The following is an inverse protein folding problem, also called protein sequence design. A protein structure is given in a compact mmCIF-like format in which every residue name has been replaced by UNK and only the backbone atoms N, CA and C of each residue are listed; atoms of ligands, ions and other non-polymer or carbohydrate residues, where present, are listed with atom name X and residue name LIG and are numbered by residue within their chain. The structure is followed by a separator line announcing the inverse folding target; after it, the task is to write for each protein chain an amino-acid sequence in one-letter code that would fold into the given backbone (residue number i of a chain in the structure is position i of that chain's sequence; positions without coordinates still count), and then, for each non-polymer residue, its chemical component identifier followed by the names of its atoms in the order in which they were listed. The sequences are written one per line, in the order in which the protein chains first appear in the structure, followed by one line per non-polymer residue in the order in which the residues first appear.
data_IF_997670114585
#
_entry.id   IF_997670114585
#
_cell.length_a   1.000
_cell.length_b   1.000
_cell.length_c   1.000
_cell.angle_alpha   90.00
_cell.angle_beta   90.00
_cell.angle_gamma   90.00
#
_symmetry.space_group_name_H-M   'P 1'
#
loop_
_entity.id
_entity.type
_entity.pdbx_description
1 polymer ?
#
# COMPACT_ATOMS: atom_id res chain seq x y z
N UNK A 1 -16.00 2.99 5.41
CA UNK A 1 -14.67 3.88 5.73
C UNK A 1 -13.48 3.72 5.92
N UNK A 2 -12.61 3.54 4.96
CA UNK A 2 -11.32 2.82 4.93
C UNK A 2 -10.28 3.23 6.34
N UNK A 3 -9.97 3.00 7.04
CA UNK A 3 -8.82 2.86 8.05
C UNK A 3 -7.74 2.35 8.55
N UNK A 4 -7.05 2.98 8.01
CA UNK A 4 -5.42 1.70 8.35
C UNK A 4 -4.37 2.43 8.43
N UNK A 5 -3.40 2.06 9.27
CA UNK A 5 -1.86 2.28 9.62
C UNK A 5 -0.91 1.19 8.62
N UNK A 6 0.11 1.43 8.29
CA UNK A 6 1.03 0.88 7.77
C UNK A 6 2.10 1.35 7.75
N UNK A 7 3.58 0.52 7.00
CA UNK A 7 4.73 0.70 7.18
C UNK A 7 5.38 0.22 5.96
N UNK A 8 6.11 1.09 4.97
CA UNK A 8 6.53 0.21 3.82
C UNK A 8 8.12 0.28 3.85
N UNK A 9 8.17 -0.83 3.50
CA UNK A 9 10.10 -1.57 3.37
C UNK A 9 10.15 -0.93 2.59
N UNK A 10 11.36 0.07 2.60
CA UNK A 10 12.22 0.28 1.48
C UNK A 10 13.65 -0.10 1.48
N UNK A 11 14.42 -0.20 0.30
CA UNK A 11 15.82 -0.72 -0.02
C UNK A 11 16.68 0.44 1.16
N UNK A 12 16.12 2.05 0.89
CA UNK A 12 17.47 2.97 1.60
C UNK A 12 17.01 3.89 2.18
N UNK A 13 17.98 4.50 2.87
CA UNK A 13 17.33 5.84 3.50
C UNK A 13 16.74 7.25 3.02
N UNK A 14 17.50 7.39 1.52
CA UNK A 14 17.30 7.89 0.73
C UNK A 14 15.72 7.74 -0.19
N UNK A 15 15.24 6.70 0.06
CA UNK A 15 13.95 6.10 -0.28
C UNK A 15 12.45 6.11 0.58
N UNK A 16 13.30 6.09 1.84
CA UNK A 16 12.47 6.39 3.05
C UNK A 16 12.25 8.08 3.10
N UNK A 17 13.63 8.75 2.71
CA UNK A 17 13.14 10.11 2.96
C UNK A 17 12.00 10.90 1.42
N UNK A 18 12.09 9.95 0.57
CA UNK A 18 11.44 10.36 -0.42
C UNK A 18 9.86 9.60 -0.05
N UNK A 19 9.73 8.44 0.50
CA UNK A 19 8.20 7.98 1.36
C UNK A 19 7.65 9.56 1.87
N UNK A 20 8.17 9.66 2.94
CA UNK A 20 8.15 10.85 4.01
C UNK A 20 7.49 12.18 3.30
N UNK A 21 8.31 12.88 1.83
CA UNK A 21 7.67 13.93 1.50
C UNK A 21 6.24 13.70 0.48
N UNK A 22 6.17 11.91 -0.07
CA UNK A 22 5.58 11.83 -0.65
C UNK A 22 3.82 11.09 0.15
N UNK A 23 4.14 11.63 0.85
CA UNK A 23 3.40 10.05 2.33
C UNK A 23 1.49 10.68 1.96
N UNK A 24 1.54 11.74 1.58
CA UNK A 24 -0.34 12.04 1.21
C UNK A 24 -0.88 11.27 -0.23
N UNK A 25 0.26 11.61 -1.10
CA UNK A 25 0.25 10.73 -2.36
C UNK A 25 0.03 8.94 -2.08
N UNK A 26 1.09 8.24 -1.36
CA UNK A 26 0.66 7.37 -0.99
C UNK A 26 -0.44 6.93 -0.74
N UNK A 27 -1.22 7.72 0.27
CA UNK A 27 -2.00 7.63 0.95
C UNK A 27 -3.33 7.36 0.38
N UNK A 28 -3.27 8.27 -0.84
CA UNK A 28 -4.44 8.38 -1.88
C UNK A 28 -4.35 7.33 -2.69
N UNK A 29 -2.89 6.74 -3.35
CA UNK A 29 -2.99 6.02 -4.05
C UNK A 29 -3.50 4.79 -3.30
N UNK A 30 -3.16 4.11 -1.94
CA UNK A 30 -3.88 3.08 -1.20
C UNK A 30 -5.36 3.26 -1.39
N UNK A 31 -5.60 4.08 -0.67
CA UNK A 31 -7.42 4.74 -0.76
C UNK A 31 -8.05 4.46 -2.06
N UNK A 32 -7.56 4.90 -2.94
CA UNK A 32 -7.76 4.38 -4.35
C UNK A 32 -7.92 2.91 -4.76
N UNK A 33 -6.93 2.56 -4.35
CA UNK A 33 -6.92 1.26 -4.80
C UNK A 33 -7.87 -0.05 -4.15
N UNK A 34 -8.00 -0.02 -2.47
CA UNK A 34 -8.79 -0.50 -2.06
C UNK A 34 -10.45 -0.13 -2.18
N UNK A 35 -10.99 1.13 -2.42
CA UNK A 35 -11.77 1.54 -2.23
C UNK A 35 -12.76 0.93 -3.68
N UNK A 36 -11.82 0.50 -5.18
CA UNK A 36 -12.54 -0.45 -5.98
C UNK A 36 -12.52 -1.48 -6.11
N UNK A 37 -12.23 -1.75 -4.76
CA UNK A 37 -12.48 -4.03 -4.80
C UNK A 37 -13.83 -3.84 -4.21
N UNK A 38 -13.96 -5.28 -4.29
CA UNK A 38 -15.53 -6.07 -4.06
C UNK A 38 -15.08 -6.51 -2.76
N UNK A 39 -15.93 -6.39 -1.40
CA UNK A 39 -15.68 -7.63 -0.49
C UNK A 39 -15.15 -9.01 -0.76
N UNK A 40 -15.40 -9.21 -1.53
CA UNK A 40 -15.14 -11.01 -1.75
C UNK A 40 -13.60 -11.30 -2.57
N UNK A 41 -13.01 -9.58 -3.37
CA UNK A 41 -11.80 -9.28 -3.46
C UNK A 41 -10.77 -9.65 -2.32
N UNK A 42 -11.39 -9.39 -0.68
CA UNK A 42 -11.03 -8.93 0.69
C UNK A 42 -11.34 -10.24 1.21
N UNK A 43 -12.28 -11.21 0.64
CA UNK A 43 -12.73 -12.54 1.54
C UNK A 43 -12.18 -13.91 1.86
N UNK A 44 -10.34 -13.87 1.47
CA UNK A 44 -9.70 -14.96 1.30
C UNK A 44 -8.17 -14.70 1.91
N UNK A 45 -7.58 -14.49 2.26
CA UNK A 45 -6.33 -14.59 3.02
C UNK A 45 -5.64 -14.61 1.52
N UNK A 46 -5.74 -15.47 0.89
CA UNK A 46 -4.86 -15.59 -0.39
C UNK A 46 -5.26 -14.50 -1.39
N UNK A 47 -6.44 -13.38 -1.52
CA UNK A 47 -6.89 -13.18 -2.42
C UNK A 47 -6.39 -11.73 -1.68
N UNK A 48 -6.79 -11.25 -0.63
CA UNK A 48 -6.20 -9.96 -0.06
C UNK A 48 -4.01 -10.40 0.02
N UNK A 49 -3.45 -11.10 -0.08
CA UNK A 49 -2.51 -11.29 -0.39
C UNK A 49 -1.74 -10.55 -2.32
N UNK A 50 -2.47 -10.75 -3.05
CA UNK A 50 -2.72 -10.34 -4.54
C UNK A 50 -3.12 -9.26 -4.95
N UNK A 51 -4.08 -8.63 -3.82
CA UNK A 51 -4.27 -7.31 -4.08
C UNK A 51 -3.25 -6.57 -3.22
N UNK A 52 -2.36 -6.95 -2.12
CA UNK A 52 -1.48 -6.45 -1.66
C UNK A 52 0.21 -6.11 -2.51
N UNK A 53 0.07 -7.27 -3.26
CA UNK A 53 1.47 -7.36 -3.83
C UNK A 53 1.04 -6.42 -4.88
N UNK A 54 0.03 -5.94 -5.80
CA UNK A 54 -0.71 -5.21 -6.30
C UNK A 54 -0.70 -3.88 -6.12
N UNK A 55 -0.38 -3.58 -4.90
CA UNK A 55 -0.67 -2.42 -4.37
C UNK A 55 0.77 -2.20 -4.29
N UNK A 56 1.89 -3.16 -3.64
CA UNK A 56 3.37 -2.40 -3.58
C UNK A 56 3.52 -2.23 -5.42
N UNK A 57 3.63 -3.28 -5.84
CA UNK A 57 3.74 -3.03 -6.85
C UNK A 57 2.87 -1.12 -8.15
N UNK A 58 2.20 -1.24 -7.62
CA UNK A 58 1.66 0.43 -8.10
C UNK A 58 2.21 1.56 -7.30
N UNK A 59 2.84 1.42 -6.18
CA UNK A 59 3.29 2.26 -5.18
C UNK A 59 5.02 2.57 -6.17
N UNK A 60 5.44 1.20 -6.18
CA UNK A 60 7.03 0.93 -6.35
C UNK A 60 7.21 1.58 -7.89
N UNK A 61 5.61 1.30 -8.95
CA UNK A 61 6.42 2.13 -10.32
C UNK A 61 5.71 3.60 -10.02
N UNK A 62 4.95 4.22 -9.31
CA UNK A 62 4.44 5.74 -9.21
C UNK A 62 5.24 6.52 -8.69
N UNK A 63 6.02 6.06 -7.49
CA UNK A 63 6.29 6.91 -6.63
C UNK A 63 8.04 7.09 -6.10
N UNK A 64 8.22 5.33 -6.07
CA UNK A 64 9.64 5.25 -5.36
C UNK A 64 10.59 4.42 -6.23
N UNK A 65 10.20 4.06 -7.50
CA UNK A 65 10.82 3.49 -8.50
C UNK A 65 11.80 2.14 -8.35
N UNK A 66 11.17 1.50 -8.08
CA UNK A 66 12.58 0.19 -7.94
C UNK A 66 12.49 0.08 -6.31
N UNK A 67 12.07 0.92 -5.83
CA UNK A 67 13.01 0.96 -4.08
C UNK A 67 11.76 0.48 -3.05
N UNK A 68 10.89 0.01 -3.22
CA UNK A 68 9.73 -0.62 -2.65
C UNK A 68 9.40 -1.81 -2.49
N UNK A 69 9.81 -2.65 -1.32
CA UNK A 69 10.09 -4.22 -0.82
C UNK A 69 9.06 -4.72 -0.50
N UNK A 70 8.14 -4.07 -0.08
CA UNK A 70 7.13 -4.58 0.36
C UNK A 70 5.85 -2.99 1.47
N UNK A 71 4.77 -3.68 1.91
CA UNK A 71 3.93 -2.96 2.84
C UNK A 71 3.53 -3.67 3.74
N UNK A 72 3.61 -3.22 5.11
CA UNK A 72 3.19 -3.93 6.72
C UNK A 72 2.19 -3.24 6.59
N UNK A 73 0.84 -3.98 6.88
CA UNK A 73 -0.47 -2.97 7.50
C UNK A 73 0.00 -3.21 8.98
N UNK A 74 -0.27 -2.50 9.92
CA UNK A 74 -0.42 -2.26 11.07
C UNK A 74 -1.88 -2.32 11.84
N UNK A 75 -2.77 -1.92 11.13
CA UNK A 75 -3.70 -1.60 11.46
C UNK A 75 -4.97 -1.67 9.84
N UNK A 76 -5.46 -2.51 9.29
CA UNK A 76 -6.28 -2.74 8.54
C UNK A 76 -7.73 -3.16 8.57
N UNK A 77 -8.88 -2.08 8.41
CA UNK A 77 -10.75 -2.53 8.75
C UNK A 77 -11.04 -1.74 7.82
N UNK A 78 -11.99 -1.88 7.43
CA UNK A 78 -13.42 -2.08 6.41
C UNK A 78 -14.36 -1.70 7.41
N UNK A 79 -14.94 -0.92 8.08
CA UNK A 79 -16.11 -0.42 8.55
C UNK A 79 -17.19 -0.43 7.28
#
# INVERSE_FOLDING_TARGET
MLNFSLNLLVSTKAAASEFNSKRALIREAIYLHYNRLAPSDLATPGRRERIRRRLVAKLDREIVHGKVKGIIFQEFYTR
#
